data_IF_715411299171
#
_entry.id   IF_715411299171
#
_cell.length_a   1.000
_cell.length_b   1.000
_cell.length_c   1.000
_cell.angle_alpha   90.00
_cell.angle_beta   90.00
_cell.angle_gamma   90.00
#
_symmetry.space_group_name_H-M   'P 1'
#
loop_
_entity.id
_entity.type
_entity.pdbx_description
1 polymer ?
#
# COMPACT_ATOMS: atom_id res chain seq x y z
N UNK A 1 19.72 -0.54 -4.95
CA UNK A 1 20.36 -1.04 -3.81
C UNK A 1 19.35 -0.75 -2.49
N UNK A 2 19.46 0.55 -2.46
CA UNK A 2 18.56 1.41 -1.49
C UNK A 2 17.10 1.37 -1.64
N UNK A 3 16.74 2.30 -2.52
CA UNK A 3 15.79 2.13 -3.48
C UNK A 3 14.99 1.05 -3.85
N UNK A 4 15.40 -0.47 -3.86
CA UNK A 4 14.99 -1.40 -4.23
C UNK A 4 14.44 -1.92 -2.83
N UNK A 5 15.04 -1.54 -1.63
CA UNK A 5 14.83 -2.28 -0.26
C UNK A 5 13.35 -1.42 0.23
N UNK A 6 13.37 0.08 -0.08
CA UNK A 6 12.10 1.04 -0.06
C UNK A 6 11.02 0.17 -0.63
N UNK A 7 11.36 0.51 -2.17
CA UNK A 7 10.21 -0.67 -2.67
C UNK A 7 9.39 -1.66 -2.34
N UNK A 8 10.22 -2.36 -1.96
CA UNK A 8 9.57 -4.08 -1.53
C UNK A 8 8.80 -3.65 -0.25
N UNK A 9 10.05 -2.63 0.81
CA UNK A 9 8.74 -2.41 2.35
C UNK A 9 7.56 -1.59 1.78
N UNK A 10 7.56 -0.88 0.90
CA UNK A 10 6.01 -0.37 0.66
C UNK A 10 5.38 -0.88 0.05
N UNK A 11 5.53 -1.69 -0.25
CA UNK A 11 5.06 -3.23 -1.41
C UNK A 11 4.50 -3.81 0.27
N UNK A 12 5.46 -4.23 1.11
CA UNK A 12 5.07 -5.09 2.03
C UNK A 12 3.67 -4.19 2.87
N UNK A 13 3.90 -2.82 3.20
CA UNK A 13 3.04 -2.11 4.04
C UNK A 13 1.25 -2.53 3.42
N UNK A 14 1.75 -1.41 1.90
CA UNK A 14 0.45 -1.88 1.79
C UNK A 14 -0.42 -3.08 1.44
N UNK A 15 0.20 -4.19 1.45
CA UNK A 15 -0.71 -5.54 1.74
C UNK A 15 -1.01 -6.05 2.84
N UNK A 16 0.13 -5.06 4.10
CA UNK A 16 -0.69 -5.55 5.28
C UNK A 16 -1.84 -4.73 5.64
N UNK A 17 -1.35 -3.39 5.47
CA UNK A 17 -2.91 -2.72 5.91
C UNK A 17 -3.99 -2.80 5.01
N UNK A 18 -4.08 -3.40 3.56
CA UNK A 18 -5.05 -4.38 3.30
C UNK A 18 -5.81 -5.70 3.81
N UNK A 19 -4.36 -6.51 4.31
CA UNK A 19 -5.48 -7.35 5.55
C UNK A 19 -5.93 -6.85 6.29
N UNK A 20 -5.31 -6.23 7.32
CA UNK A 20 -5.57 -5.30 8.74
C UNK A 20 -7.11 -5.24 8.41
N UNK A 21 -7.48 -4.47 7.24
CA UNK A 21 -8.82 -3.25 6.80
C UNK A 21 -9.82 -4.65 5.94
N UNK A 22 -9.48 -5.87 5.92
CA UNK A 22 -10.35 -6.66 4.48
C UNK A 22 -10.27 -5.78 3.56
N UNK A 23 -9.27 -5.96 2.90
CA UNK A 23 -9.23 -4.61 1.25
C UNK A 23 -10.55 -3.68 1.79
N UNK A 24 -10.64 -3.10 2.63
CA UNK A 24 -11.20 -1.57 2.26
C UNK A 24 -10.01 -0.77 2.18
N UNK A 25 -9.93 -0.41 0.73
CA UNK A 25 -9.00 0.79 0.16
C UNK A 25 -8.92 2.05 1.33
N UNK A 26 -10.24 2.27 1.72
CA UNK A 26 -10.00 3.67 2.67
C UNK A 26 -9.63 3.56 4.09
N UNK A 27 -9.99 2.41 4.36
CA UNK A 27 -9.17 2.41 5.92
C UNK A 27 -7.53 2.53 5.64
N UNK A 28 -7.48 1.58 5.03
CA UNK A 28 -5.75 0.96 4.77
C UNK A 28 -5.52 2.42 4.08
N UNK A 29 -6.10 2.78 3.54
CA UNK A 29 -4.67 4.69 3.44
C UNK A 29 -4.91 5.46 4.39
N UNK A 30 -5.57 5.53 5.40
CA UNK A 30 -5.78 6.16 6.54
C UNK A 30 -4.90 5.65 7.62
N UNK A 31 -5.16 3.83 7.76
CA UNK A 31 -3.80 3.24 8.23
C UNK A 31 -1.83 3.63 7.76
N UNK A 32 -2.32 4.01 6.87
CA UNK A 32 -0.47 4.53 5.58
C UNK A 32 -0.42 5.84 6.36
N UNK A 33 -1.69 6.82 6.31
CA UNK A 33 -1.56 8.27 6.83
C UNK A 33 -1.40 8.63 5.11
N UNK A 34 -1.64 7.75 4.08
CA UNK A 34 -2.10 8.59 2.80
C UNK A 34 -3.45 9.11 2.15
N UNK A 35 -3.12 9.34 1.07
CA UNK A 35 -5.16 9.41 0.47
C UNK A 35 -4.99 8.02 -0.70
N UNK A 36 -6.27 7.50 -0.25
CA UNK A 36 -7.02 6.79 -0.94
C UNK A 36 -6.53 6.48 -2.46
N UNK A 37 -6.45 7.90 -3.15
CA UNK A 37 -6.03 8.04 -4.36
C UNK A 37 -4.83 7.39 -4.44
N UNK A 38 -3.84 8.15 -3.35
CA UNK A 38 -2.45 7.40 -3.58
C UNK A 38 -2.38 6.10 -3.48
N UNK A 39 -2.83 5.36 -2.79
CA UNK A 39 -3.00 4.33 -2.09
C UNK A 39 -3.47 3.26 -3.60
N UNK A 40 -4.33 3.64 -4.06
CA UNK A 40 -4.96 3.37 -5.77
C UNK A 40 -4.22 2.98 -7.01
N UNK A 41 -3.18 4.22 -6.71
CA UNK A 41 -2.20 4.25 -7.51
C UNK A 41 -0.87 3.39 -7.39
N UNK A 42 -0.73 3.35 -5.98
CA UNK A 42 0.61 2.20 -5.82
C UNK A 42 0.14 0.91 -5.92
N UNK A 43 -1.20 0.04 -5.77
CA UNK A 43 -1.70 -0.86 -6.05
C UNK A 43 -1.23 -1.48 -7.32
N UNK A 44 -1.81 0.06 -8.11
CA UNK A 44 -1.77 -0.27 -9.65
C UNK A 44 -0.51 -0.06 -10.23
N UNK A 45 0.53 0.37 -9.57
CA UNK A 45 1.93 0.21 -9.77
C UNK A 45 2.66 -0.64 -9.52
N UNK A 46 2.51 -1.37 -8.24
CA UNK A 46 2.91 -3.09 -8.43
C UNK A 46 2.73 -4.04 -8.09
N UNK A 47 1.46 -4.49 -8.83
CA UNK A 47 0.07 -5.11 -9.06
C UNK A 47 0.43 -5.90 -7.89
N UNK A 48 -0.22 -5.17 -6.89
CA UNK A 48 -0.11 -5.71 -5.73
C UNK A 48 -1.33 -6.44 -5.06
N UNK A 49 -2.33 -6.14 -6.00
CA UNK A 49 -3.67 -7.29 -6.04
C UNK A 49 -4.48 -7.16 -7.50
#
# INVERSE_FOLDING_TARGET
MFQDIVSRLEAHMIKKALELTNGNQVHAARLLGISRNTLRKKIGEENLV
#
